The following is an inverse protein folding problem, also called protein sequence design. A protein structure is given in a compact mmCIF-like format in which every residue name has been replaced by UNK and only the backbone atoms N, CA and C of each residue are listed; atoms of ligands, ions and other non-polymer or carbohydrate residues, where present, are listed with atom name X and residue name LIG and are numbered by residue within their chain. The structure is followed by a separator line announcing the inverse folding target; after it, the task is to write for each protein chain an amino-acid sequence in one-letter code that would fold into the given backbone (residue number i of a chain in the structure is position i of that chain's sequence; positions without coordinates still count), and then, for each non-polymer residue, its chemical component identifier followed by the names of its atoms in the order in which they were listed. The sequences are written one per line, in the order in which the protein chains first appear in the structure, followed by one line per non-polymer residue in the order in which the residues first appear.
data_IF_112509062587
#
_entry.id   IF_112509062587
#
_cell.length_a   1.000
_cell.length_b   1.000
_cell.length_c   1.000
_cell.angle_alpha   90.00
_cell.angle_beta   90.00
_cell.angle_gamma   90.00
#
_symmetry.space_group_name_H-M   'P 1'
#
loop_
_entity.id
_entity.type
_entity.pdbx_description
1 polymer ?
#
# COMPACT_ATOMS: atom_id res chain seq x y z
N UNK A 1 0.93 -24.17 -15.00
CA UNK A 1 0.07 -23.54 -13.92
C UNK A 1 1.06 -21.58 -14.10
N UNK A 2 2.08 -21.92 -13.96
CA UNK A 2 2.83 -20.65 -14.00
C UNK A 2 2.42 -19.33 -15.25
N UNK A 3 2.56 -20.09 -16.80
CA UNK A 3 2.09 -19.66 -17.62
C UNK A 3 0.87 -19.07 -17.91
N UNK A 4 0.04 -20.06 -17.25
CA UNK A 4 -1.22 -19.34 -17.14
C UNK A 4 -1.81 -17.95 -16.17
N UNK A 5 -0.83 -17.66 -15.16
CA UNK A 5 -1.10 -16.84 -14.30
C UNK A 5 -0.27 -15.50 -14.55
N UNK A 6 0.54 -15.79 -16.06
CA UNK A 6 1.72 -14.67 -16.45
C UNK A 6 1.09 -14.54 -17.85
N UNK A 7 -0.22 -15.47 -18.58
CA UNK A 7 -0.30 -15.54 -19.58
C UNK A 7 -1.03 -13.91 -20.05
N UNK A 8 -2.14 -13.25 -19.61
CA UNK A 8 -2.47 -12.02 -19.59
C UNK A 8 -1.15 -10.93 -19.62
N UNK A 9 -0.54 -10.86 -19.01
CA UNK A 9 0.69 -9.93 -18.82
C UNK A 9 0.98 -10.21 -20.39
N UNK A 10 1.44 -11.54 -20.58
CA UNK A 10 2.54 -11.30 -21.89
C UNK A 10 1.29 -11.40 -22.94
N UNK A 11 0.36 -11.38 -22.93
CA UNK A 11 -1.12 -10.80 -24.30
C UNK A 11 -0.95 -9.30 -24.59
N UNK A 12 -0.32 -8.41 -23.44
CA UNK A 12 -0.10 -7.23 -23.56
C UNK A 12 0.63 -6.31 -23.95
N UNK A 13 1.81 -7.54 -23.91
CA UNK A 13 3.28 -7.23 -24.09
C UNK A 13 3.58 -6.92 -25.69
N UNK A 14 2.86 -7.65 -26.71
CA UNK A 14 3.06 -7.57 -28.24
C UNK A 14 1.91 -5.76 -28.36
N UNK A 15 1.16 -5.81 -27.84
CA UNK A 15 0.23 -4.66 -27.88
C UNK A 15 0.87 -3.06 -27.23
N UNK A 16 1.66 -3.34 -26.78
CA UNK A 16 2.76 -1.84 -26.17
C UNK A 16 3.47 -1.04 -27.04
N UNK A 17 3.96 -2.46 -28.48
CA UNK A 17 4.19 -1.90 -29.18
C UNK A 17 3.38 -1.60 -31.04
N UNK A 18 2.43 -1.96 -30.30
CA UNK A 18 1.27 -1.40 -31.65
C UNK A 18 0.94 0.01 -31.83
N UNK A 19 0.74 0.41 -33.18
CA UNK A 19 0.79 1.53 -33.97
C UNK A 19 -0.58 2.28 -33.58
N UNK A 20 -1.15 1.27 -33.17
CA UNK A 20 -2.79 1.27 -33.28
C UNK A 20 -3.48 2.10 -31.55
N UNK A 21 -4.59 2.75 -31.18
CA UNK A 21 -4.94 3.44 -29.93
C UNK A 21 -5.85 2.37 -29.67
N UNK A 22 -6.12 0.74 -29.93
CA UNK A 22 -6.85 0.18 -29.60
C UNK A 22 -6.69 -1.16 -29.16
N UNK A 23 -7.23 -1.73 -28.55
CA UNK A 23 -6.96 -3.38 -28.59
C UNK A 23 -7.37 -4.30 -29.66
N UNK A 24 -6.36 -4.08 -30.96
CA UNK A 24 -6.38 -4.96 -31.90
C UNK A 24 -5.37 -5.81 -32.71
N UNK A 25 -5.77 -7.17 -32.98
CA UNK A 25 -5.12 -8.22 -33.23
C UNK A 25 -5.52 -8.44 -34.99
N UNK A 26 -4.69 -8.80 -35.40
CA UNK A 26 -2.73 -8.41 -35.65
C UNK A 26 -2.48 -7.46 -35.59
N UNK A 27 -1.08 -7.09 -35.12
CA UNK A 27 -0.89 -5.69 -34.88
C UNK A 27 -0.40 -5.58 -36.43
N UNK A 28 -0.73 -4.17 -36.95
CA UNK A 28 -0.48 -3.43 -38.38
C UNK A 28 0.89 -3.03 -38.51
N UNK A 29 1.79 -2.58 -37.29
CA UNK A 29 2.68 -2.07 -37.08
C UNK A 29 3.45 -2.19 -35.73
N UNK A 30 4.93 -1.43 -35.57
CA UNK A 30 5.26 -2.09 -34.43
C UNK A 30 6.02 -1.10 -34.14
N UNK A 31 6.06 -0.15 -33.37
CA UNK A 31 6.26 1.15 -32.78
C UNK A 31 7.00 1.45 -31.46
N UNK A 32 7.79 1.85 -31.09
CA UNK A 32 8.21 2.46 -29.45
C UNK A 32 7.14 3.70 -29.20
N UNK A 33 6.44 4.06 -30.04
CA UNK A 33 5.92 5.23 -29.60
C UNK A 33 5.23 5.49 -28.44
N UNK A 34 4.44 4.40 -28.00
CA UNK A 34 4.09 4.60 -26.24
C UNK A 34 5.35 4.57 -25.57
N UNK A 35 6.54 3.96 -25.58
CA UNK A 35 7.78 4.32 -24.61
C UNK A 35 7.96 5.40 -24.96
N UNK A 36 8.15 5.80 -25.63
CA UNK A 36 8.64 7.47 -26.08
C UNK A 36 7.70 8.09 -25.10
N UNK A 37 6.47 8.00 -25.31
CA UNK A 37 5.58 9.53 -24.86
C UNK A 37 5.24 8.99 -23.44
N UNK A 38 5.67 7.90 -22.48
CA UNK A 38 5.20 7.30 -21.32
C UNK A 38 6.98 8.31 -20.82
N UNK A 39 7.68 8.30 -21.15
CA UNK A 39 8.97 9.12 -20.96
C UNK A 39 9.02 10.84 -21.03
N UNK A 40 7.84 10.88 -21.88
CA UNK A 40 7.55 12.26 -21.93
C UNK A 40 7.33 12.84 -20.58
N UNK A 41 7.26 14.60 -20.66
CA UNK A 41 7.02 14.93 -18.45
C UNK A 41 4.81 15.49 -19.12
N UNK A 42 4.64 14.56 -18.43
CA UNK A 42 3.22 14.97 -18.30
C UNK A 42 1.95 13.99 -19.42
N UNK A 43 1.32 13.10 -18.90
CA UNK A 43 0.72 12.82 -17.83
C UNK A 43 1.65 11.48 -16.52
N UNK A 44 2.48 10.99 -17.71
CA UNK A 44 2.61 9.34 -17.06
C UNK A 44 3.64 10.31 -16.02
N UNK A 45 5.15 10.59 -16.20
CA UNK A 45 6.36 10.93 -15.72
C UNK A 45 5.79 11.39 -14.09
N UNK A 46 4.74 12.45 -14.17
CA UNK A 46 4.49 13.05 -12.87
C UNK A 46 3.66 12.29 -12.16
N UNK A 47 2.95 11.49 -13.09
CA UNK A 47 2.42 10.74 -12.18
C UNK A 47 2.88 9.19 -11.61
N UNK A 48 4.03 8.67 -11.83
CA UNK A 48 5.15 7.88 -11.40
C UNK A 48 5.64 8.92 -9.74
N UNK A 49 6.01 9.82 -10.23
CA UNK A 49 7.14 10.53 -8.94
C UNK A 49 5.97 10.93 -8.25
N UNK A 50 4.37 11.00 -8.48
CA UNK A 50 3.82 11.24 -7.49
C UNK A 50 3.62 10.11 -6.60
N UNK A 51 3.06 8.80 -7.15
CA UNK A 51 3.16 7.77 -6.55
C UNK A 51 4.14 7.22 -5.51
N UNK A 52 5.45 7.41 -6.43
CA UNK A 52 6.31 7.01 -5.36
C UNK A 52 6.99 7.81 -4.28
N UNK A 53 6.54 9.09 -4.45
CA UNK A 53 6.79 9.94 -3.23
C UNK A 53 5.76 9.38 -2.29
N UNK A 54 4.46 9.15 -2.17
CA UNK A 54 3.53 9.02 -1.91
C UNK A 54 3.73 7.56 -0.89
N UNK A 55 4.01 6.66 -2.02
CA UNK A 55 4.25 5.12 -1.88
C UNK A 55 5.32 5.08 -0.89
N UNK A 56 6.38 5.81 -0.74
CA UNK A 56 7.62 5.95 0.28
C UNK A 56 7.06 6.42 1.66
N UNK A 57 6.46 7.54 1.76
CA UNK A 57 5.98 8.48 3.00
C UNK A 57 4.69 6.89 3.57
N UNK A 58 4.03 6.77 2.90
CA UNK A 58 3.02 5.49 3.28
C UNK A 58 3.72 4.77 3.72
N UNK A 59 4.73 3.44 3.36
CA UNK A 59 5.72 2.79 3.50
C UNK A 59 6.15 2.77 4.78
N UNK A 60 6.90 4.10 5.12
CA UNK A 60 7.53 4.98 6.46
C UNK A 60 6.51 4.77 7.36
N UNK A 61 5.29 5.51 7.60
CA UNK A 61 4.69 5.39 8.78
C UNK A 61 3.86 4.46 8.82
N UNK A 62 3.37 3.77 7.71
CA UNK A 62 2.33 2.39 8.27
C UNK A 62 3.04 1.17 8.60
N UNK A 63 4.34 0.80 8.46
CA UNK A 63 5.15 0.52 9.18
C UNK A 63 6.05 0.76 10.67
N UNK A 64 5.93 1.28 10.63
CA UNK A 64 6.11 2.55 12.15
C UNK A 64 5.29 2.01 12.79
N UNK A 65 4.15 3.28 12.52
CA UNK A 65 2.72 2.82 13.55
C UNK A 65 2.36 1.33 13.46
N UNK A 66 2.47 0.84 12.45
CA UNK A 66 1.64 -0.37 12.81
C UNK A 66 2.58 -2.15 13.20
N UNK A 67 3.80 -1.31 13.08
CA UNK A 67 5.05 -2.24 14.05
C UNK A 67 5.05 -1.94 15.47
N UNK A 68 4.84 -0.76 15.93
CA UNK A 68 5.03 -0.38 17.18
C UNK A 68 3.28 -0.57 18.18
N UNK A 69 2.38 -0.45 17.10
CA UNK A 69 1.19 -1.05 17.92
C UNK A 69 0.99 -2.68 18.07
N UNK A 70 1.42 -3.31 16.78
CA UNK A 70 1.65 -4.71 17.25
C UNK A 70 2.88 -5.35 18.00
N UNK A 71 3.65 -4.51 18.56
CA UNK A 71 4.62 -5.24 19.77
C UNK A 71 3.70 -4.57 21.18
N UNK A 72 2.90 -3.49 21.11
CA UNK A 72 2.45 -3.38 22.18
C UNK A 72 0.89 -4.44 22.52
N UNK A 73 0.37 -4.30 20.77
CA UNK A 73 -0.77 -5.23 21.26
C UNK A 73 -0.33 -6.98 21.91
N UNK A 74 0.49 -7.17 21.59
CA UNK A 74 1.11 -8.68 21.44
C UNK A 74 2.24 -8.87 22.82
N UNK A 75 2.39 -7.85 23.21
CA UNK A 75 2.91 -7.89 25.35
C UNK A 75 1.79 -7.81 26.03
N UNK A 76 0.97 -7.10 25.44
CA UNK A 76 0.03 -6.58 26.42
C UNK A 76 -1.57 -7.63 26.62
N UNK A 77 -1.03 -7.85 28.49
CA UNK A 77 -2.11 -8.75 28.53
C UNK A 77 -3.57 -8.38 29.23
N UNK A 78 -3.76 -7.30 28.18
CA UNK A 78 -4.77 -6.16 28.53
C UNK A 78 -6.62 -6.94 28.02
N UNK A 79 -7.76 -6.88 28.65
CA UNK A 79 -8.74 -7.01 28.20
C UNK A 79 -9.46 -6.20 26.74
N UNK A 80 -8.34 -4.93 26.79
CA UNK A 80 -9.15 -3.81 25.83
C UNK A 80 -8.03 -4.09 24.80
N UNK A 81 -7.45 -5.74 24.75
CA UNK A 81 -6.64 -5.64 23.72
C UNK A 81 -7.04 -6.25 22.05
N UNK A 82 -8.49 -6.76 22.39
CA UNK A 82 -9.50 -7.05 21.13
C UNK A 82 -10.19 -5.98 20.77
N UNK A 83 -10.93 -4.93 21.73
CA UNK A 83 -11.57 -3.89 21.45
C UNK A 83 -10.44 -2.86 20.15
N UNK A 84 -9.12 -2.99 21.07
CA UNK A 84 -8.18 -2.37 20.08
C UNK A 84 -7.95 -2.59 18.62
N UNK A 85 -7.36 -3.97 18.86
CA UNK A 85 -7.11 -4.72 17.70
C UNK A 85 -8.49 -4.33 16.30
N UNK A 86 -9.76 -4.45 17.02
CA UNK A 86 -11.10 -4.40 16.28
C UNK A 86 -11.25 -3.12 15.82
N UNK A 87 -11.06 -1.89 16.57
CA UNK A 87 -10.61 -0.69 15.92
C UNK A 87 -9.63 -0.14 14.78
N UNK A 88 -8.70 -0.56 15.17
CA UNK A 88 -7.16 -0.75 14.01
C UNK A 88 -7.73 -1.63 13.05
N UNK A 89 -8.07 -2.47 12.63
CA UNK A 89 -8.54 -3.56 11.48
C UNK A 89 -9.90 -3.18 10.84
N UNK A 90 -10.51 -1.95 11.63
CA UNK A 90 -11.59 -2.08 10.95
C UNK A 90 -11.60 -1.37 9.63
N UNK A 91 -10.49 -0.54 9.46
CA UNK A 91 -10.39 0.46 7.91
C UNK A 91 -9.93 -0.61 7.11
N UNK A 92 -9.87 -1.40 7.09
CA UNK A 92 -9.44 -3.16 6.24
C UNK A 92 -11.19 -3.44 6.11
N UNK A 93 -11.96 -3.73 7.02
CA UNK A 93 -13.57 -4.30 6.62
C UNK A 93 -14.72 -2.73 6.06
N UNK A 94 -14.20 -2.01 6.42
CA UNK A 94 -14.70 -0.90 5.81
C UNK A 94 -14.65 -1.19 4.26
N UNK A 95 -15.82 -0.39 3.24
CA UNK A 95 -15.60 -0.32 1.73
C UNK A 95 -14.11 1.00 1.62
N UNK A 96 -13.39 0.78 0.84
CA UNK A 96 -12.61 1.70 0.24
C UNK A 96 -13.40 3.21 0.17
N UNK A 97 -14.45 2.80 -0.87
CA UNK A 97 -15.15 4.28 -1.27
C UNK A 97 -15.72 5.30 -0.11
N UNK A 98 -16.03 4.50 0.99
CA UNK A 98 -16.67 4.63 2.36
C UNK A 98 -15.64 5.75 3.15
N UNK A 99 -14.65 5.33 3.47
CA UNK A 99 -13.61 5.21 3.90
C UNK A 99 -13.33 6.94 3.17
N UNK A 100 -12.95 6.36 2.00
CA UNK A 100 -12.55 7.78 1.10
C UNK A 100 -12.83 9.09 1.35
N UNK A 101 -14.74 8.73 1.42
CA UNK A 101 -15.54 9.75 1.33
C UNK A 101 -15.25 10.54 2.95
N UNK A 102 -14.91 9.81 3.80
CA UNK A 102 -14.96 10.32 5.18
C UNK A 102 -13.75 10.86 5.34
N UNK A 103 -12.72 10.32 4.80
CA UNK A 103 -11.23 11.23 5.03
C UNK A 103 -11.34 12.37 4.30
N UNK A 104 -12.30 12.36 2.92
CA UNK A 104 -11.99 13.48 2.11
C UNK A 104 -12.91 14.90 2.64
N UNK A 105 -14.19 14.80 3.11
CA UNK A 105 -14.58 15.67 3.97
C UNK A 105 -13.36 16.26 5.27
N UNK A 106 -12.91 14.84 5.89
CA UNK A 106 -12.01 15.37 7.27
C UNK A 106 -11.03 16.15 6.84
N UNK A 107 -9.95 15.78 5.69
CA UNK A 107 -9.19 16.77 5.30
C UNK A 107 -9.59 17.62 4.42
N UNK A 108 -10.47 17.92 3.96
CA UNK A 108 -11.22 19.25 3.49
C UNK A 108 -10.74 20.20 4.66
N UNK A 109 -11.31 19.80 5.59
CA UNK A 109 -11.68 20.90 6.74
C UNK A 109 -10.24 21.18 7.09
N UNK A 110 -9.26 20.38 7.10
CA UNK A 110 -7.87 20.30 7.41
C UNK A 110 -6.86 21.17 6.68
N UNK A 111 -7.43 21.29 5.53
CA UNK A 111 -6.63 22.18 4.03
C UNK A 111 -5.91 20.94 3.59
N UNK A 112 -5.79 19.77 3.60
CA UNK A 112 -5.15 18.17 3.53
C UNK A 112 -5.39 18.12 1.76
N UNK A 113 -6.66 18.03 1.15
CA UNK A 113 -7.06 17.73 0.20
C UNK A 113 -5.92 18.50 -0.82
N UNK A 114 -6.03 17.33 -1.74
CA UNK A 114 -5.33 17.49 -3.23
C UNK A 114 -3.54 17.93 -2.85
N UNK A 115 -3.16 16.71 -1.35
CA UNK A 115 -1.85 17.62 -0.99
C UNK A 115 -1.03 16.22 -0.69
N UNK A 116 0.48 15.80 -0.98
CA UNK A 116 0.80 14.57 -0.34
C UNK A 116 1.19 14.18 0.76
N UNK A 117 0.78 15.13 1.95
CA UNK A 117 0.71 14.55 3.27
C UNK A 117 -1.03 14.04 3.47
N UNK A 118 -1.94 14.76 2.82
CA UNK A 118 -3.26 14.03 2.85
C UNK A 118 -3.43 12.98 2.35
N UNK A 119 -2.75 12.83 1.53
CA UNK A 119 -2.70 11.47 0.30
C UNK A 119 -1.93 10.11 0.89
N UNK A 120 -0.60 10.07 1.69
CA UNK A 120 0.13 10.08 2.66
C UNK A 120 -0.79 9.02 3.60
N UNK A 121 -1.04 10.08 4.46
CA UNK A 121 -1.90 10.17 5.86
C UNK A 121 -3.16 8.93 5.01
N UNK A 122 -4.24 9.01 4.07
CA UNK A 122 -4.98 8.37 3.76
C UNK A 122 -4.44 6.85 3.82
N UNK A 123 -3.65 6.74 2.90
CA UNK A 123 -2.56 5.17 2.47
C UNK A 123 -2.20 4.54 3.81
N UNK A 124 -1.47 5.49 4.67
CA UNK A 124 -1.31 5.06 6.44
C UNK A 124 -1.92 4.51 7.30
N UNK A 125 -3.82 5.59 6.85
CA UNK A 125 -4.56 4.55 7.70
C UNK A 125 -5.43 3.25 7.26
N UNK A 126 -5.11 3.16 6.08
CA UNK A 126 -5.30 1.88 5.22
C UNK A 126 -4.51 0.58 5.28
N UNK A 127 -3.13 0.95 5.12
CA UNK A 127 -2.16 0.18 5.20
C UNK A 127 -1.29 -0.21 6.36
N UNK A 128 -1.78 0.43 7.62
CA UNK A 128 -1.35 0.42 9.06
C UNK A 128 -1.96 -1.55 9.50
N UNK A 129 -3.21 -1.82 9.44
CA UNK A 129 -3.87 -2.76 9.49
C UNK A 129 -2.97 -3.98 9.16
N UNK A 130 -2.49 -3.76 7.93
CA UNK A 130 -1.66 -5.03 7.05
C UNK A 130 -0.67 -5.23 7.66
N UNK A 131 0.07 -3.94 8.20
CA UNK A 131 1.31 -4.13 9.14
C UNK A 131 1.08 -4.99 10.37
N UNK A 132 -0.04 -3.97 11.30
CA UNK A 132 -0.17 -5.00 12.19
C UNK A 132 -0.32 -6.60 12.43
N UNK A 133 -1.40 -6.91 11.19
CA UNK A 133 -1.71 -7.91 11.31
C UNK A 133 -0.51 -9.14 11.16
N UNK A 134 0.39 -8.64 9.98
CA UNK A 134 1.20 -9.50 9.83
C UNK A 134 2.75 -9.32 10.84
N UNK A 135 2.95 -8.38 11.32
CA UNK A 135 4.14 -8.23 12.81
C UNK A 135 3.62 -8.65 13.79
N UNK A 136 2.36 -8.61 14.21
CA UNK A 136 1.56 -9.51 15.40
C UNK A 136 1.54 -11.12 14.65
N UNK A 137 1.76 -11.50 14.02
CA UNK A 137 1.38 -13.37 13.40
C UNK A 137 2.84 -13.53 13.74
N UNK A 138 3.68 -12.58 13.04
CA UNK A 138 5.21 -13.10 12.93
C UNK A 138 5.71 -13.11 14.89
N UNK A 139 5.25 -11.96 15.06
CA UNK A 139 6.10 -12.01 16.73
C UNK A 139 5.24 -12.83 18.06
N UNK A 140 4.16 -13.54 17.36
CA UNK A 140 3.45 -14.97 17.78
C UNK A 140 4.45 -16.07 17.70
N UNK A 141 4.92 -15.87 16.81
CA UNK A 141 6.27 -17.14 16.89
C UNK A 141 7.36 -17.40 17.25
N UNK A 142 7.65 -16.11 17.98
CA UNK A 142 8.94 -15.42 18.06
C UNK A 142 9.67 -16.05 19.39
N UNK A 143 10.61 -16.58 19.60
CA UNK A 143 10.85 -17.11 20.83
C UNK A 143 11.15 -15.96 21.63
N UNK A 144 10.56 -16.30 23.32
CA UNK A 144 10.61 -15.47 23.93
C UNK A 144 11.68 -15.41 24.41
N UNK A 145 12.17 -16.48 24.98
CA UNK A 145 13.50 -16.58 25.59
C UNK A 145 14.44 -15.70 25.24
N UNK A 146 14.99 -15.21 23.55
CA UNK A 146 15.74 -14.27 23.28
C UNK A 146 15.49 -12.96 23.69
N UNK A 147 14.42 -12.71 24.30
CA UNK A 147 13.64 -11.67 24.59
C UNK A 147 13.91 -11.24 26.52
N UNK A 148 13.91 -12.38 26.92
CA UNK A 148 14.62 -12.63 28.27
C UNK A 148 15.88 -12.33 28.40
N UNK A 149 16.74 -12.98 27.79
CA UNK A 149 18.36 -12.49 27.24
C UNK A 149 18.48 -11.81 27.54
N UNK A 150 17.69 -10.90 26.30
CA UNK A 150 18.33 -9.60 26.15
C UNK A 150 18.13 -8.36 26.96
N UNK A 151 17.13 -8.84 27.65
CA UNK A 151 16.49 -8.45 29.37
C UNK A 151 17.67 -8.23 29.83
N UNK A 152 18.33 -9.62 30.31
CA UNK A 152 19.72 -9.59 31.66
C UNK A 152 20.79 -9.24 31.19
N UNK A 153 20.96 -8.55 30.22
CA UNK A 153 22.37 -7.64 29.54
C UNK A 153 22.22 -6.04 29.32
N UNK A 154 21.22 -5.55 30.18
CA UNK A 154 21.03 -4.00 30.30
C UNK A 154 19.94 -3.64 29.24
#
# INVERSE_FOLDING_TARGET
MMVFLVGPILAIVPISFSGSGFLSYPISDLTLRWYARALQPVPWLTALKNSLIVASGTTVLATVLGTLAALGLTQSASRARSALLAFIVSPMIVPSVVSGVGMFFLFARMGLNASYAGLILAHTVLGTPFVVVTVAATLQNFDRNLLRAASSLG
#
